data_IF_361045297903
#
_entry.id   IF_361045297903
#
_cell.length_a   1.000
_cell.length_b   1.000
_cell.length_c   1.000
_cell.angle_alpha   90.00
_cell.angle_beta   90.00
_cell.angle_gamma   90.00
#
_symmetry.space_group_name_H-M   'P 1'
#
loop_
_entity.id
_entity.type
_entity.pdbx_description
1 polymer ?
#
# COMPACT_ATOMS: atom_id res chain seq x y z
N UNK A 1 -18.83 13.18 21.43
CA UNK A 1 -18.93 12.70 19.79
C UNK A 1 -17.99 11.59 19.83
N UNK A 2 -18.00 10.52 19.25
CA UNK A 2 -16.99 9.60 18.91
C UNK A 2 -16.41 9.81 17.69
N UNK A 3 -15.08 9.78 17.41
CA UNK A 3 -14.14 9.49 15.89
C UNK A 3 -14.61 8.09 15.68
N UNK A 4 -14.35 7.88 14.67
CA UNK A 4 -14.29 6.73 14.14
C UNK A 4 -12.67 6.09 13.89
N UNK A 5 -12.27 4.71 13.17
CA UNK A 5 -11.31 4.43 13.09
C UNK A 5 -10.66 4.68 12.35
N UNK A 6 -11.16 5.30 11.21
CA UNK A 6 -10.47 6.08 9.70
C UNK A 6 -10.03 7.62 10.38
N UNK A 7 -10.60 8.18 11.20
CA UNK A 7 -10.15 9.36 11.59
C UNK A 7 -9.14 9.03 12.67
N UNK A 8 -8.98 8.15 13.47
CA UNK A 8 -7.92 8.05 14.28
C UNK A 8 -6.69 7.85 13.66
N UNK A 9 -6.64 6.95 12.67
CA UNK A 9 -6.09 6.67 11.48
C UNK A 9 -5.22 7.51 11.31
N UNK A 10 -6.04 8.55 10.44
CA UNK A 10 -5.46 9.78 9.86
C UNK A 10 -4.07 10.64 10.43
N UNK A 11 -5.17 10.90 11.83
CA UNK A 11 -4.41 11.45 12.78
C UNK A 11 -3.35 10.91 13.52
N UNK A 12 -2.84 9.59 13.53
CA UNK A 12 -1.73 9.16 13.97
C UNK A 12 -1.06 9.21 12.57
N UNK A 13 -1.11 9.28 11.74
CA UNK A 13 -0.28 9.19 10.24
C UNK A 13 -0.50 10.19 10.36
N UNK A 14 -0.66 11.22 10.19
CA UNK A 14 -0.29 12.98 10.24
C UNK A 14 1.04 13.23 9.94
N UNK A 15 2.07 12.49 10.83
CA UNK A 15 3.01 12.94 11.25
C UNK A 15 4.52 12.50 10.11
N UNK A 16 3.82 11.12 9.18
CA UNK A 16 4.38 10.43 8.47
C UNK A 16 4.36 11.62 7.19
N UNK A 17 5.70 11.60 6.39
CA UNK A 17 6.25 12.04 5.56
C UNK A 17 5.79 10.69 4.42
N UNK A 18 4.63 11.22 3.31
CA UNK A 18 4.23 10.21 2.43
C UNK A 18 4.07 10.95 1.03
N UNK A 19 4.69 11.77 1.33
CA UNK A 19 4.75 12.98 0.10
C UNK A 19 5.65 13.50 -0.37
N UNK A 20 6.13 14.18 -1.22
CA UNK A 20 7.00 14.95 -1.70
C UNK A 20 8.72 14.74 -1.34
N UNK A 21 9.13 13.52 -1.36
CA UNK A 21 10.26 13.15 -0.92
C UNK A 21 11.14 13.67 -1.90
N UNK A 22 12.49 14.11 -1.35
CA UNK A 22 13.34 14.36 -1.60
C UNK A 22 14.98 14.17 -1.36
N UNK A 23 15.53 14.69 -2.35
CA UNK A 23 16.72 13.96 -2.66
C UNK A 23 17.63 13.67 -3.70
N UNK A 24 18.04 12.69 -3.42
CA UNK A 24 18.54 11.40 -4.26
C UNK A 24 17.72 10.45 -4.95
N UNK A 25 17.89 9.68 -6.00
CA UNK A 25 16.83 8.52 -6.28
C UNK A 25 16.73 7.60 -4.81
N UNK A 26 18.16 7.37 -4.60
CA UNK A 26 18.07 6.39 -3.46
C UNK A 26 17.51 7.07 -1.88
N UNK A 27 18.14 8.39 -1.90
CA UNK A 27 16.69 9.04 -0.72
C UNK A 27 15.55 8.67 -0.90
N UNK A 28 15.05 9.47 -1.90
CA UNK A 28 13.44 9.49 -2.12
C UNK A 28 13.00 7.78 -2.26
N UNK A 29 13.78 7.00 -2.80
CA UNK A 29 13.13 5.52 -2.19
C UNK A 29 13.35 5.16 -0.85
N UNK A 30 14.28 5.79 0.12
CA UNK A 30 14.24 5.04 1.45
C UNK A 30 13.22 6.26 2.14
N UNK A 31 13.08 7.15 1.57
CA UNK A 31 11.45 7.72 2.26
C UNK A 31 10.18 7.48 2.01
N UNK A 32 10.19 6.66 0.39
CA UNK A 32 9.11 6.24 0.18
C UNK A 32 8.66 4.71 1.31
N UNK A 33 9.81 4.67 1.56
CA UNK A 33 9.60 2.76 2.07
C UNK A 33 9.72 2.86 3.39
N UNK A 34 10.63 3.84 4.14
CA UNK A 34 9.98 4.14 5.30
C UNK A 34 8.40 4.48 5.80
N UNK A 35 7.69 5.28 4.69
CA UNK A 35 6.52 5.75 4.52
C UNK A 35 5.52 4.06 4.68
N UNK A 36 5.83 3.23 3.80
CA UNK A 36 5.17 2.40 3.50
C UNK A 36 5.48 1.47 4.44
N UNK A 37 6.11 1.27 5.36
CA UNK A 37 6.51 0.38 6.75
C UNK A 37 5.30 1.10 7.64
N UNK A 38 5.62 2.09 7.81
CA UNK A 38 4.78 2.77 8.85
C UNK A 38 3.09 2.59 8.42
N UNK A 39 2.39 2.63 7.28
CA UNK A 39 1.20 2.21 6.57
C UNK A 39 0.74 0.92 6.81
N UNK A 40 1.81 0.05 6.54
CA UNK A 40 2.14 -1.69 6.25
C UNK A 40 1.33 -2.09 8.12
N UNK A 41 2.22 -1.15 8.82
CA UNK A 41 2.02 -1.49 10.06
C UNK A 41 0.69 -1.47 10.85
N UNK A 42 -0.09 -0.32 9.95
CA UNK A 42 -1.57 0.20 10.54
C UNK A 42 -2.60 -0.66 9.73
N UNK A 43 -2.35 -1.08 8.41
CA UNK A 43 -2.53 -1.86 7.57
C UNK A 43 -3.03 -3.44 8.35
N UNK A 44 -1.69 -3.64 8.87
CA UNK A 44 -1.91 -5.13 9.81
C UNK A 44 -2.44 -5.11 11.56
N UNK A 45 -2.51 -4.05 11.53
CA UNK A 45 -3.16 -3.60 13.00
C UNK A 45 -4.69 -3.98 12.39
N UNK A 46 -5.57 -3.26 11.34
CA UNK A 46 -6.57 -3.16 11.07
C UNK A 46 -7.23 -4.51 10.44
N UNK A 47 -6.65 -5.30 9.52
CA UNK A 47 -6.46 -6.16 8.97
C UNK A 47 -6.98 -7.76 10.25
N UNK A 48 -6.08 -7.45 11.25
CA UNK A 48 -5.95 -8.30 12.71
C UNK A 48 -7.29 -7.67 13.26
N UNK A 49 -8.16 -6.71 13.40
CA UNK A 49 -9.06 -6.78 13.76
C UNK A 49 -9.70 -6.83 13.17
N UNK A 50 -9.95 -6.38 11.94
CA UNK A 50 -11.24 -7.17 11.07
C UNK A 50 -11.03 -8.91 11.10
N UNK A 51 -10.60 -9.00 11.29
CA UNK A 51 -10.23 -10.75 11.23
C UNK A 51 -10.87 -11.49 12.65
N UNK A 52 -10.27 -10.66 13.40
CA UNK A 52 -11.18 -11.02 15.27
C UNK A 52 -12.54 -10.82 15.37
N UNK A 53 -13.48 -10.11 14.06
CA UNK A 53 -14.50 -9.85 14.04
C UNK A 53 -16.02 -10.23 13.41
N UNK A 54 -14.87 -10.65 12.08
CA UNK A 54 -15.43 -11.54 10.93
C UNK A 54 -15.39 -12.83 10.91
N UNK A 55 -16.61 -13.52 10.80
CA UNK A 55 -16.76 -14.87 10.43
C UNK A 55 -16.65 -15.71 9.25
N UNK A 56 -16.72 -16.80 9.00
CA UNK A 56 -17.24 -17.63 7.86
C UNK A 56 -16.67 -16.76 7.02
N UNK A 57 -17.50 -17.39 5.89
CA UNK A 57 -17.27 -16.52 4.75
C UNK A 57 -16.82 -15.04 4.77
N UNK A 58 -17.63 -14.30 4.99
CA UNK A 58 -16.64 -12.94 5.14
C UNK A 58 -15.56 -12.72 5.48
N UNK A 59 -15.12 -13.79 6.47
CA UNK A 59 -13.39 -13.80 6.33
C UNK A 59 -12.98 -14.13 5.79
N UNK A 60 -13.11 -15.81 4.89
CA UNK A 60 -12.71 -15.85 3.70
C UNK A 60 -12.67 -14.57 2.54
N UNK A 61 -13.67 -14.14 2.43
CA UNK A 61 -13.44 -12.76 1.63
C UNK A 61 -12.59 -12.21 1.95
N UNK A 62 -12.11 -11.61 3.22
CA UNK A 62 -11.42 -10.82 3.39
C UNK A 62 -9.91 -11.35 3.00
N UNK A 63 -9.51 -12.57 3.51
CA UNK A 63 -8.47 -13.34 3.05
C UNK A 63 -7.73 -12.85 1.64
N UNK A 64 -8.94 -13.63 0.64
CA UNK A 64 -8.79 -13.72 -0.84
C UNK A 64 -8.60 -12.13 -1.15
N UNK A 65 -9.42 -11.33 -0.87
CA UNK A 65 -9.34 -9.81 -1.32
C UNK A 65 -8.11 -9.59 -1.04
N UNK A 66 -7.13 -9.75 0.37
CA UNK A 66 -5.41 -9.22 0.57
C UNK A 66 -5.03 -10.02 -0.49
N UNK A 67 -5.06 -11.21 -0.75
CA UNK A 67 -3.84 -11.78 -1.81
C UNK A 67 -3.99 -11.47 -3.12
N UNK A 68 -5.66 -11.03 -3.48
CA UNK A 68 -5.54 -10.63 -4.59
C UNK A 68 -4.94 -8.75 -4.76
N UNK A 69 -5.02 -7.96 -3.50
CA UNK A 69 -4.42 -6.82 -3.61
C UNK A 69 -2.72 -7.47 -4.05
N UNK A 70 -2.25 -8.02 -3.03
CA UNK A 70 -0.93 -8.19 -3.17
C UNK A 70 -0.35 -8.69 -4.52
N UNK A 71 -1.30 -9.75 -5.40
CA UNK A 71 -1.14 -10.08 -6.69
C UNK A 71 -1.30 -8.58 -7.33
N UNK A 72 -1.85 -8.04 -7.51
CA UNK A 72 -2.56 -6.65 -8.26
C UNK A 72 -1.10 -5.17 -8.20
N UNK A 73 -0.29 -5.23 -6.90
CA UNK A 73 0.28 -4.67 -6.75
C UNK A 73 1.74 -4.83 -7.56
N UNK A 74 2.10 -6.57 -7.38
CA UNK A 74 3.43 -7.17 -8.07
C UNK A 74 2.71 -6.76 -9.85
N UNK A 75 1.96 -6.92 -10.14
CA UNK A 75 1.41 -7.13 -11.68
C UNK A 75 1.58 -5.50 -12.29
N UNK A 76 1.26 -4.19 -11.19
CA UNK A 76 1.66 -3.16 -11.38
C UNK A 76 2.66 -2.60 -11.72
N UNK A 77 3.57 -2.90 -10.68
CA UNK A 77 5.00 -2.51 -10.56
C UNK A 77 5.81 -3.57 -11.74
N UNK A 78 5.38 -4.35 -12.44
CA UNK A 78 5.68 -5.41 -13.69
C UNK A 78 5.66 -4.02 -14.61
N UNK A 79 4.41 -4.13 -14.98
CA UNK A 79 3.94 -3.20 -16.07
C UNK A 79 4.58 -1.69 -15.78
N UNK A 80 4.55 -0.86 -14.80
CA UNK A 80 5.56 -0.19 -14.64
C UNK A 80 6.83 0.07 -15.27
N UNK A 81 7.77 -1.45 -14.50
CA UNK A 81 8.82 -1.91 -15.34
C UNK A 81 8.97 -1.93 -16.64
N UNK A 82 8.27 -2.38 -17.36
CA UNK A 82 8.32 -3.14 -18.49
C UNK A 82 8.08 -1.34 -19.56
N UNK A 83 7.11 -0.87 -18.93
CA UNK A 83 6.76 0.43 -19.19
C UNK A 83 8.42 1.61 -19.51
N UNK A 84 8.81 1.54 -17.78
CA UNK A 84 9.49 2.37 -18.36
C UNK A 84 11.14 2.09 -18.94
N UNK A 85 11.15 1.21 -18.70
CA UNK A 85 12.67 0.23 -19.24
C UNK A 85 12.65 0.19 -20.42
N UNK A 86 11.22 -0.26 -21.08
CA UNK A 86 11.37 -0.59 -22.20
C UNK A 86 11.63 -2.48 -22.78
N UNK A 87 11.03 -2.96 -23.91
CA UNK A 87 11.39 -4.39 -24.40
C UNK A 87 12.04 -4.41 -25.01
N UNK A 88 12.73 -5.37 -25.21
CA UNK A 88 13.87 -5.95 -26.39
C UNK A 88 12.98 -6.52 -27.10
N UNK A 89 13.51 -6.96 -28.40
CA UNK A 89 13.15 -7.94 -29.58
C UNK A 89 12.18 -9.21 -28.92
N UNK A 90 12.71 -9.65 -28.20
CA UNK A 90 12.67 -11.14 -27.44
C UNK A 90 11.06 -10.49 -26.43
N UNK A 91 10.84 -9.70 -25.97
CA UNK A 91 9.83 -8.91 -25.11
C UNK A 91 10.69 -9.20 -23.51
N UNK A 92 12.30 -9.02 -23.61
CA UNK A 92 13.07 -9.17 -22.61
C UNK A 92 13.00 -7.37 -21.73
N UNK A 93 12.45 -7.34 -20.67
CA UNK A 93 13.26 -5.65 -19.83
C UNK A 93 14.20 -5.59 -20.67
N UNK A 94 14.55 -4.34 -20.72
CA UNK A 94 16.03 -3.59 -21.04
C UNK A 94 16.69 -3.26 -19.60
N UNK A 95 18.13 -3.12 -19.93
CA UNK A 95 18.17 -2.17 -18.11
C UNK A 95 18.05 -0.60 -18.24
N UNK A 96 17.47 -0.88 -16.92
CA UNK A 96 16.30 0.51 -16.18
C UNK A 96 17.72 1.70 -15.69
N UNK A 97 17.03 2.57 -15.58
CA UNK A 97 17.39 3.52 -15.11
C UNK A 97 17.57 3.75 -13.46
N UNK A 98 18.38 4.50 -12.80
CA UNK A 98 17.83 4.65 -11.20
C UNK A 98 16.80 5.30 -10.75
N UNK A 99 16.17 6.29 -11.77
CA UNK A 99 14.90 6.69 -11.38
C UNK A 99 13.62 5.40 -11.11
N UNK A 100 13.74 4.05 -11.69
CA UNK A 100 12.90 3.32 -11.28
C UNK A 100 12.72 2.85 -9.68
N UNK A 101 13.79 3.43 -9.25
CA UNK A 101 13.87 2.87 -7.79
C UNK A 101 13.10 3.40 -6.67
N UNK A 102 12.70 4.63 -6.87
CA UNK A 102 11.99 5.42 -5.93
C UNK A 102 10.16 5.26 -6.65
N UNK A 103 9.92 5.32 -7.93
CA UNK A 103 9.00 4.83 -8.53
C UNK A 103 8.34 3.98 -7.79
N UNK A 104 8.80 2.62 -7.80
CA UNK A 104 8.50 1.63 -7.34
C UNK A 104 8.30 1.68 -5.89
N UNK A 105 9.35 2.27 -5.27
CA UNK A 105 8.96 2.51 -4.07
C UNK A 105 7.68 3.07 -3.59
N UNK A 106 7.65 3.94 -4.34
CA UNK A 106 6.48 5.62 -4.22
C UNK A 106 5.10 4.46 -4.57
N UNK A 107 5.03 3.70 -5.12
CA UNK A 107 4.39 2.86 -5.65
C UNK A 107 3.72 2.13 -4.77
N UNK A 108 4.54 1.38 -4.57
CA UNK A 108 4.48 0.48 -2.73
C UNK A 108 3.92 1.13 -1.83
N UNK A 109 4.49 2.10 -1.63
CA UNK A 109 3.70 2.74 -0.58
C UNK A 109 2.55 3.34 -0.82
N UNK A 110 2.03 4.35 -1.70
CA UNK A 110 1.05 4.61 -2.22
C UNK A 110 -0.36 3.48 -2.19
N UNK A 111 -0.21 2.07 -2.84
CA UNK A 111 -0.92 0.96 -2.21
C UNK A 111 -1.07 0.71 -1.03
N UNK A 112 -0.20 0.27 0.16
CA UNK A 112 -0.05 0.36 0.99
C UNK A 112 -1.03 1.41 2.14
N UNK A 113 -0.82 2.35 1.52
CA UNK A 113 -1.77 3.68 2.54
C UNK A 113 -2.45 3.22 2.26
N UNK A 114 -3.69 3.38 0.72
CA UNK A 114 -4.84 3.17 -0.07
C UNK A 114 -5.15 1.98 0.63
N UNK A 115 -5.01 0.32 0.59
CA UNK A 115 -5.28 -0.23 1.56
C UNK A 115 -5.52 -0.15 2.96
N UNK A 116 -4.45 0.54 3.56
CA UNK A 116 -4.67 0.33 4.99
C UNK A 116 -6.22 1.69 5.30
N UNK A 117 -6.50 2.79 4.58
CA UNK A 117 -7.45 3.58 4.91
C UNK A 117 -8.73 2.48 4.11
N UNK A 118 -8.80 2.06 2.85
CA UNK A 118 -10.00 0.91 2.83
C UNK A 118 -10.28 0.23 4.13
N UNK A 119 -9.36 -0.40 4.45
CA UNK A 119 -9.57 -1.54 5.54
C UNK A 119 -10.45 -0.79 6.68
N UNK A 120 -9.72 0.84 7.10
CA UNK A 120 -10.13 1.06 7.91
C UNK A 120 -11.77 2.11 7.62
N UNK A 121 -11.99 2.06 6.72
CA UNK A 121 -13.56 2.62 6.53
C UNK A 121 -14.18 1.28 6.15
N UNK A 122 -13.83 -0.26 5.76
CA UNK A 122 -14.55 -1.21 6.42
C UNK A 122 -14.91 -1.59 7.61
N UNK A 123 -13.71 -1.59 8.50
CA UNK A 123 -14.09 -1.74 9.98
C UNK A 123 -15.01 -0.96 10.43
N UNK A 124 -14.84 1.06 10.30
CA UNK A 124 -15.71 1.50 10.50
C UNK A 124 -17.56 1.39 10.37
N UNK A 125 -17.48 0.38 8.45
CA UNK A 125 -18.57 0.14 8.51
C UNK A 125 -19.57 -0.95 9.34
N UNK A 126 -18.81 -2.38 9.39
CA UNK A 126 -18.88 -2.87 10.20
C UNK A 126 -19.79 -2.35 11.80
N UNK A 127 -19.40 -1.56 12.19
CA UNK A 127 -19.56 -0.83 13.63
C UNK A 127 -20.29 0.43 13.34
N UNK A 128 -21.01 0.40 12.42
CA UNK A 128 -21.80 1.80 12.31
C UNK A 128 -22.89 1.46 13.15
N UNK A 129 -23.85 2.12 13.36
CA UNK A 129 -25.20 1.88 14.13
C UNK A 129 -26.01 2.75 13.44
#
# INVERSE_FOLDING_TARGET
QQTNYEEELMKRMSSVKDTDFEGSTAEMAEQAEKARKAWDDELNKVYKLLMSELSGEQKAKLQNSEREWIKNIEKEIEKMLDEECGLDEKGKRMTCGTVVVPIEAGTRMERTKERAIQLAKMYDEIHKK
#
